data_IF_129428599552
#
_entry.id   IF_129428599552
#
_cell.length_a   1.000
_cell.length_b   1.000
_cell.length_c   1.000
_cell.angle_alpha   90.00
_cell.angle_beta   90.00
_cell.angle_gamma   90.00
#
_symmetry.space_group_name_H-M   'P 1'
#
loop_
_entity.id
_entity.type
_entity.pdbx_description
1 polymer ?
#
# COMPACT_ATOMS: atom_id res chain seq x y z
N UNK A 1 15.56 18.47 16.59
CA UNK A 1 14.59 17.28 15.75
C UNK A 1 15.04 16.39 15.18
N UNK A 2 16.08 16.02 14.89
CA UNK A 2 17.00 14.63 14.43
C UNK A 2 17.11 13.82 15.70
N UNK A 3 17.68 14.47 16.56
CA UNK A 3 17.58 13.29 17.96
C UNK A 3 16.70 12.40 18.07
N UNK A 4 14.94 12.51 17.74
CA UNK A 4 14.02 12.28 17.94
C UNK A 4 13.46 10.91 17.05
N UNK A 5 14.02 12.08 15.91
CA UNK A 5 13.93 10.76 14.59
C UNK A 5 14.77 9.71 14.18
N UNK A 6 16.17 10.01 14.93
CA UNK A 6 17.06 8.32 15.49
C UNK A 6 16.73 8.04 16.28
N UNK A 7 16.12 8.48 17.81
CA UNK A 7 15.55 6.90 18.25
C UNK A 7 14.65 6.58 17.79
N UNK A 8 13.26 6.95 17.35
CA UNK A 8 12.51 6.09 16.45
C UNK A 8 13.16 5.29 15.67
N UNK A 9 13.69 5.01 15.03
CA UNK A 9 14.57 4.89 13.77
C UNK A 9 15.39 3.53 14.81
N UNK A 10 16.19 3.85 15.83
CA UNK A 10 16.15 2.82 16.34
C UNK A 10 15.62 2.04 17.20
N UNK A 11 14.61 2.72 18.07
CA UNK A 11 13.31 2.17 18.63
C UNK A 11 12.18 1.11 17.71
N UNK A 12 12.22 1.83 16.37
CA UNK A 12 11.28 1.20 15.84
C UNK A 12 11.83 0.90 13.89
N UNK A 13 12.62 0.03 13.98
CA UNK A 13 13.90 -0.03 12.48
C UNK A 13 12.74 -0.58 11.26
N UNK A 14 11.39 -0.19 11.34
CA UNK A 14 10.91 -0.75 10.25
C UNK A 14 10.72 -0.67 8.73
N UNK A 15 12.20 0.35 8.90
CA UNK A 15 13.05 0.51 7.34
C UNK A 15 13.80 -0.83 6.89
N UNK A 16 14.31 -1.14 8.03
CA UNK A 16 15.25 -2.09 7.81
C UNK A 16 14.56 -3.54 7.97
N UNK A 17 13.45 -4.36 8.06
CA UNK A 17 13.05 -4.67 8.74
C UNK A 17 12.01 -5.25 7.38
N UNK A 18 12.04 -6.48 7.08
CA UNK A 18 10.62 -6.87 6.14
C UNK A 18 9.61 -6.85 6.46
N UNK A 19 8.30 -6.13 6.25
CA UNK A 19 6.84 -6.38 6.85
C UNK A 19 6.21 -7.09 6.52
N UNK A 20 6.80 -7.73 5.41
CA UNK A 20 6.05 -9.16 5.18
C UNK A 20 6.28 -10.32 6.46
N UNK A 21 7.57 -11.00 5.69
CA UNK A 21 8.30 -12.09 7.23
C UNK A 21 8.45 -11.89 8.32
N UNK A 22 8.72 -10.65 8.87
CA UNK A 22 9.63 -9.77 10.05
C UNK A 22 10.63 -10.60 10.40
N UNK A 23 11.59 -11.26 9.39
CA UNK A 23 12.47 -12.06 9.88
C UNK A 23 13.63 -11.63 9.15
N UNK A 24 13.73 -11.05 8.21
CA UNK A 24 14.99 -10.31 7.13
C UNK A 24 15.07 -9.66 7.14
N UNK A 25 15.78 -8.91 6.46
CA UNK A 25 16.25 -7.64 6.08
C UNK A 25 15.71 -6.86 4.90
N UNK A 26 14.92 -5.74 5.23
CA UNK A 26 14.45 -5.16 4.04
C UNK A 26 15.54 -5.01 2.69
N UNK A 27 14.97 -4.99 1.41
CA UNK A 27 15.85 -4.46 0.74
C UNK A 27 15.42 -2.07 0.65
N UNK A 28 16.65 -1.58 0.24
CA UNK A 28 15.98 -0.31 0.65
C UNK A 28 14.59 0.35 0.30
N UNK A 29 14.19 1.10 0.97
CA UNK A 29 13.01 1.52 1.08
C UNK A 29 11.70 1.33 0.80
N UNK A 30 11.30 -0.40 0.13
CA UNK A 30 10.86 -1.36 -0.62
C UNK A 30 9.76 -2.22 0.86
N UNK A 31 10.62 -1.94 1.99
CA UNK A 31 10.00 -3.09 3.37
C UNK A 31 9.48 -3.88 3.05
N UNK A 32 10.47 -4.77 1.97
CA UNK A 32 10.02 -6.17 1.58
C UNK A 32 11.75 -7.15 1.49
N UNK A 33 11.43 -8.05 1.58
CA UNK A 33 13.19 -8.51 1.65
C UNK A 33 13.34 -9.60 0.32
N UNK A 34 14.19 -10.00 -0.20
CA UNK A 34 14.21 -10.36 -1.67
C UNK A 34 13.32 -11.83 -1.37
N UNK A 35 13.69 -13.01 -0.46
CA UNK A 35 12.65 -13.39 -0.49
C UNK A 35 11.28 -13.62 -0.51
N UNK A 36 10.99 -12.75 0.15
CA UNK A 36 9.62 -12.49 0.21
C UNK A 36 9.00 -11.64 -1.40
N UNK A 37 10.37 -10.50 -2.03
CA UNK A 37 10.02 -10.18 -3.06
C UNK A 37 9.63 -11.62 -4.21
N UNK A 38 10.54 -12.27 -3.88
CA UNK A 38 10.40 -13.62 -5.18
C UNK A 38 8.87 -14.43 -4.96
N UNK A 39 8.51 -14.07 -3.88
CA UNK A 39 7.07 -14.61 -3.26
C UNK A 39 5.99 -13.94 -4.11
N UNK A 40 6.36 -13.01 -4.92
CA UNK A 40 5.52 -11.81 -5.66
C UNK A 40 5.05 -11.88 -6.93
N UNK A 41 4.41 -11.90 -7.35
CA UNK A 41 4.56 -12.14 -8.79
C UNK A 41 4.13 -10.87 -9.15
N UNK A 42 4.65 -10.40 -9.75
CA UNK A 42 4.60 -8.61 -10.40
C UNK A 42 4.13 -8.47 -11.80
N UNK A 43 2.78 -7.75 -11.69
CA UNK A 43 2.04 -7.73 -13.10
C UNK A 43 2.18 -6.56 -13.61
N UNK A 44 1.94 -5.46 -12.80
CA UNK A 44 2.07 -4.18 -13.27
C UNK A 44 1.17 -4.10 -14.67
N UNK A 45 -0.19 -4.27 -14.62
CA UNK A 45 -0.95 -4.82 -16.00
C UNK A 45 -2.19 -3.42 -15.70
N UNK A 46 -2.84 -3.41 -16.31
CA UNK A 46 -3.58 -2.53 -17.19
C UNK A 46 -4.89 -2.71 -18.22
N UNK A 47 -5.75 -2.57 -17.73
CA UNK A 47 -7.46 -3.33 -18.15
C UNK A 47 -7.97 -2.23 -19.12
N UNK A 48 -8.35 -1.96 -20.07
CA UNK A 48 -9.61 -0.92 -20.81
C UNK A 48 -11.01 -1.48 -20.49
N UNK A 49 -11.59 -0.67 -19.38
CA UNK A 49 -12.77 -1.54 -19.25
C UNK A 49 -14.03 -0.84 -19.97
N UNK A 50 -13.89 0.31 -20.45
CA UNK A 50 -14.48 0.95 -21.07
C UNK A 50 -16.34 1.49 -20.88
N UNK A 51 -15.92 1.39 -19.24
CA UNK A 51 -17.66 1.67 -18.55
C UNK A 51 -17.59 2.61 -18.42
N UNK A 52 -19.20 3.81 -18.27
CA UNK A 52 -19.07 4.55 -17.85
C UNK A 52 -18.68 5.18 -16.17
N UNK A 53 -17.83 6.32 -16.36
CA UNK A 53 -16.69 6.79 -14.97
C UNK A 53 -16.07 5.84 -15.04
N UNK A 54 -15.38 4.99 -15.38
CA UNK A 54 -14.18 4.17 -15.46
C UNK A 54 -14.17 3.51 -16.58
N UNK A 55 -12.71 3.96 -16.97
CA UNK A 55 -11.98 3.86 -18.17
C UNK A 55 -10.93 2.47 -17.83
N UNK A 56 -10.07 2.58 -17.21
CA UNK A 56 -9.20 1.84 -16.84
C UNK A 56 -8.90 1.63 -15.19
N UNK A 57 -8.40 0.10 -15.32
CA UNK A 57 -7.91 -0.47 -14.00
C UNK A 57 -7.11 -1.11 -14.01
N UNK A 58 -5.87 -0.66 -13.13
CA UNK A 58 -4.63 -1.25 -13.19
C UNK A 58 -4.23 -2.47 -11.72
N UNK A 59 -3.59 -2.92 -11.86
CA UNK A 59 -3.00 -3.92 -11.18
C UNK A 59 -1.84 -4.23 -10.49
N UNK A 60 -1.13 -4.40 -9.46
CA UNK A 60 0.04 -4.44 -9.61
C UNK A 60 0.79 -5.81 -9.02
N UNK A 61 -0.20 -6.63 -8.80
CA UNK A 61 0.50 -8.22 -8.36
C UNK A 61 -0.26 -9.14 -8.84
N UNK A 62 -0.25 -10.40 -9.18
CA UNK A 62 -1.51 -11.42 -9.27
C UNK A 62 -1.89 -12.43 -7.89
N UNK A 63 -2.76 -12.71 -8.06
CA UNK A 63 -3.95 -13.46 -6.33
C UNK A 63 -2.84 -14.52 -5.67
N UNK A 64 -1.24 -15.00 -5.97
CA UNK A 64 -0.81 -16.11 -5.29
C UNK A 64 -1.16 -16.51 -4.14
N UNK A 65 -0.77 -17.40 -3.58
CA UNK A 65 -0.84 -17.66 -2.29
C UNK A 65 -0.51 -16.98 -1.12
N UNK A 66 0.91 -16.09 -0.98
CA UNK A 66 1.37 -15.32 -0.38
C UNK A 66 1.22 -14.08 -0.37
N UNK A 67 0.39 -14.10 -1.73
CA UNK A 67 -0.15 -12.21 -1.30
C UNK A 67 -1.48 -12.67 -0.60
N UNK A 68 -2.19 -13.32 -0.63
CA UNK A 68 -3.64 -14.14 -0.19
C UNK A 68 -3.28 -13.59 0.88
N UNK A 69 -2.41 -14.38 1.56
CA UNK A 69 -1.90 -14.33 3.18
C UNK A 69 -1.92 -13.27 3.83
N UNK A 70 -0.88 -12.27 3.35
CA UNK A 70 -0.48 -11.05 3.46
C UNK A 70 -2.19 -9.89 3.35
N UNK A 71 -2.59 -9.99 2.43
CA UNK A 71 -4.07 -9.28 2.11
C UNK A 71 -5.37 -9.79 3.70
N UNK A 72 -5.10 -11.26 3.87
CA UNK A 72 -5.74 -11.54 4.81
C UNK A 72 -5.40 -11.26 6.32
N UNK A 73 -3.95 -11.18 6.23
CA UNK A 73 -3.24 -10.52 7.44
C UNK A 73 -3.60 -9.17 7.60
N UNK A 74 -3.68 -8.47 6.56
CA UNK A 74 -3.68 -6.74 6.08
C UNK A 74 -5.51 -6.39 6.27
N UNK A 75 -6.21 -7.15 6.44
CA UNK A 75 -7.80 -6.80 6.02
C UNK A 75 -8.68 -7.29 7.58
N UNK A 76 -7.84 -8.50 8.07
CA UNK A 76 -8.21 -9.10 9.58
C UNK A 76 -7.38 -9.71 10.93
N UNK A 77 -6.57 -9.68 10.58
CA UNK A 77 -5.07 -9.73 11.88
C UNK A 77 -4.68 -8.54 12.44
N UNK A 78 -5.51 -7.35 12.15
CA UNK A 78 -4.59 -5.97 12.73
C UNK A 78 -3.15 -5.35 11.99
N UNK A 79 -2.84 -6.33 10.91
CA UNK A 79 -1.50 -6.00 10.38
C UNK A 79 -1.12 -4.51 9.27
N UNK A 80 -2.14 -3.59 10.45
CA UNK A 80 -2.22 -1.99 9.60
C UNK A 80 -0.78 -1.61 8.50
N UNK A 81 0.59 -2.27 9.36
CA UNK A 81 1.48 -1.57 8.89
C UNK A 81 2.15 -2.03 7.98
N UNK A 82 1.44 -2.92 7.03
CA UNK A 82 1.18 -4.14 5.68
C UNK A 82 0.91 -2.80 4.70
N UNK A 83 0.45 -1.76 4.99
CA UNK A 83 0.28 -0.78 3.81
C UNK A 83 1.10 -0.10 3.38
N UNK A 84 2.77 -0.29 4.37
CA UNK A 84 3.67 0.31 3.77
C UNK A 84 3.94 -0.39 2.75
N UNK A 85 4.57 -1.37 2.82
CA UNK A 85 5.08 -2.87 1.49
C UNK A 85 3.78 -2.81 0.44
N UNK A 86 2.58 -3.29 0.43
CA UNK A 86 1.66 -2.75 -0.16
C UNK A 86 1.33 -1.43 -1.03
N UNK A 87 1.58 -0.45 -0.64
CA UNK A 87 1.93 1.01 -1.03
C UNK A 87 3.40 1.06 -1.76
N UNK A 88 4.26 0.54 -1.45
CA UNK A 88 5.27 0.64 -2.33
C UNK A 88 4.89 -0.31 -3.94
N UNK A 89 4.18 -1.25 -3.91
CA UNK A 89 4.10 -2.48 -4.66
C UNK A 89 2.88 -1.47 -5.53
N UNK A 90 1.93 -0.42 -5.07
CA UNK A 90 1.19 0.24 -5.95
C UNK A 90 1.76 1.92 -6.75
N UNK A 91 2.72 2.13 -5.83
CA UNK A 91 3.83 3.27 -6.44
C UNK A 91 4.82 2.64 -7.68
N UNK A 92 5.34 1.43 -7.37
CA UNK A 92 5.90 1.20 -8.70
C UNK A 92 4.92 0.33 -9.84
N UNK A 93 3.67 0.34 -9.49
CA UNK A 93 2.63 0.47 -10.81
C UNK A 93 2.24 1.59 -11.46
N UNK A 94 1.82 3.15 -10.35
CA UNK A 94 1.94 4.01 -10.81
C UNK A 94 3.42 4.63 -11.80
N UNK A 95 3.87 4.66 -11.17
CA UNK A 95 5.35 5.02 -12.03
C UNK A 95 5.83 3.91 -13.18
N UNK A 96 5.86 2.96 -13.07
CA UNK A 96 6.18 2.04 -14.42
C UNK A 96 4.63 2.40 -15.83
N UNK A 97 3.87 2.95 -15.21
CA UNK A 97 2.62 3.44 -16.05
C UNK A 97 2.79 4.64 -16.37
N UNK A 98 3.46 5.64 -16.03
CA UNK A 98 3.67 7.12 -15.88
C UNK A 98 2.28 7.78 -15.78
N UNK A 99 1.62 6.88 -14.39
CA UNK A 99 0.29 7.60 -13.97
C UNK A 99 0.37 9.26 -13.05
N UNK A 100 1.16 8.57 -12.26
CA UNK A 100 2.12 10.39 -11.01
C UNK A 100 1.95 11.43 -12.06
N UNK A 101 2.22 11.51 -13.51
CA UNK A 101 1.70 12.90 -13.78
C UNK A 101 0.39 13.26 -14.78
N UNK A 102 -0.64 12.20 -14.25
CA UNK A 102 -2.03 11.76 -15.24
C UNK A 102 -2.72 11.92 -14.06
N UNK A 103 -2.76 12.28 -12.64
CA UNK A 103 -3.69 11.52 -11.84
C UNK A 103 -3.26 13.06 -11.05
N UNK A 104 -4.76 13.89 -10.74
CA UNK A 104 -4.89 15.06 -10.97
C UNK A 104 -5.01 14.59 -8.80
N UNK A 105 -5.78 13.76 -8.81
CA UNK A 105 -5.88 13.61 -7.53
C UNK A 105 -6.51 12.10 -6.42
N UNK A 106 -6.48 11.94 -6.02
CA UNK A 106 -6.08 10.60 -5.18
C UNK A 106 -7.41 9.82 -4.57
N UNK A 107 -8.33 9.16 -4.30
CA UNK A 107 -9.38 8.81 -3.43
C UNK A 107 -9.32 7.46 -3.12
N UNK A 108 -10.12 7.17 -1.75
CA UNK A 108 -9.99 5.59 -1.54
C UNK A 108 -11.51 5.22 -1.50
N UNK A 109 -11.94 3.84 -1.58
CA UNK A 109 -13.08 3.77 -1.34
C UNK A 109 -13.47 3.42 0.48
N UNK A 110 -14.28 4.06 1.13
CA UNK A 110 -14.60 3.83 2.73
C UNK A 110 -15.39 2.64 2.46
N UNK A 111 -14.82 2.14 3.91
CA UNK A 111 -15.35 0.80 4.15
C UNK A 111 -16.35 0.92 5.21
N UNK A 112 -17.27 -0.13 5.91
CA UNK A 112 -18.38 0.49 6.86
C UNK A 112 -18.02 0.79 8.30
N UNK A 113 -18.70 1.66 8.59
CA UNK A 113 -18.20 2.29 10.24
C UNK A 113 -18.24 1.13 11.04
N UNK A 114 -19.27 0.01 11.19
CA UNK A 114 -19.05 -1.34 11.92
C UNK A 114 -17.39 -1.94 11.09
N UNK A 115 -17.35 -2.75 10.19
CA UNK A 115 -15.90 -2.93 10.12
C UNK A 115 -14.57 -1.97 10.02
N UNK A 116 -14.84 -0.60 9.81
CA UNK A 116 -13.86 0.21 10.32
C UNK A 116 -13.35 -0.13 11.76
N UNK A 117 -14.83 -0.13 12.59
CA UNK A 117 -14.77 0.12 14.39
C UNK A 117 -13.90 -1.12 14.61
N UNK A 118 -14.59 -2.25 14.08
CA UNK A 118 -13.84 -4.04 14.46
C UNK A 118 -12.54 -4.04 13.88
N UNK A 119 -12.16 -3.54 12.73
CA UNK A 119 -10.83 -3.60 11.96
C UNK A 119 -9.74 -2.55 12.54
N UNK A 120 -10.15 -1.57 13.66
CA UNK A 120 -9.45 -0.54 13.58
C UNK A 120 -8.95 0.53 12.68
N UNK A 121 -8.77 0.36 10.96
CA UNK A 121 -8.75 0.96 10.20
C UNK A 121 -9.30 0.50 8.90
N UNK A 122 -9.61 1.60 7.88
CA UNK A 122 -9.51 1.08 6.48
C UNK A 122 -8.31 1.18 5.81
N UNK A 123 -8.14 -0.06 5.21
CA UNK A 123 -6.61 -0.28 4.37
C UNK A 123 -6.73 0.23 3.23
N UNK A 124 -8.35 0.70 2.77
CA UNK A 124 -7.69 1.62 1.18
C UNK A 124 -7.65 2.97 1.55
N UNK A 125 -7.63 3.54 2.77
CA UNK A 125 -7.90 4.98 3.60
C UNK A 125 -6.45 4.82 3.21
N UNK A 126 -5.64 3.97 4.43
CA UNK A 126 -3.98 3.63 4.17
C UNK A 126 -2.98 3.78 3.42
N UNK A 127 -3.60 3.01 2.08
CA UNK A 127 -2.70 2.43 1.11
C UNK A 127 -3.48 4.34 0.49
N UNK A 128 -4.48 4.97 -0.17
CA UNK A 128 -4.11 6.35 -1.02
C UNK A 128 -3.58 7.24 -0.48
N UNK A 129 -3.68 7.63 1.74
CA UNK A 129 -2.65 8.65 2.18
C UNK A 129 -1.68 8.29 1.97
N UNK A 130 -1.04 6.95 1.86
CA UNK A 130 0.59 6.39 1.66
C UNK A 130 0.79 6.95 0.34
N UNK A 131 0.11 6.61 -0.79
CA UNK A 131 0.26 7.06 -2.23
C UNK A 131 0.62 8.64 -2.47
N UNK A 132 -0.68 8.98 -1.95
CA UNK A 132 -1.08 10.80 -1.99
C UNK A 132 0.26 11.33 -1.41
N UNK A 133 0.87 10.89 -0.49
CA UNK A 133 1.90 11.28 0.44
C UNK A 133 3.32 11.12 -0.64
N UNK A 134 3.39 9.96 -1.04
CA UNK A 134 4.55 9.65 -1.66
C UNK A 134 4.72 10.42 -3.34
N UNK A 135 3.66 10.58 -3.67
CA UNK A 135 3.61 11.24 -5.08
C UNK A 135 3.45 12.90 -4.96
N UNK A 136 3.18 12.84 -3.64
CA UNK A 136 2.60 14.69 -3.37
C UNK A 136 1.77 15.25 -4.43
N UNK A 137 0.19 14.24 -4.21
CA UNK A 137 -0.71 14.35 -4.86
C UNK A 137 -2.15 14.85 -3.98
N UNK A 138 -3.05 15.74 -4.31
CA UNK A 138 -3.95 15.32 -3.28
C UNK A 138 -4.62 14.27 -3.05
N UNK A 139 -4.76 14.57 -1.99
CA UNK A 139 -6.02 13.39 -1.21
C UNK A 139 -7.65 13.41 -0.71
N UNK A 140 -8.59 13.79 -1.22
CA UNK A 140 -9.93 13.92 -0.83
C UNK A 140 -10.34 12.82 -0.11
N UNK A 141 -10.42 13.12 1.40
CA UNK A 141 -11.14 12.82 2.50
C UNK A 141 -12.31 12.78 2.25
N UNK A 142 -13.23 11.07 2.92
CA UNK A 142 -14.91 11.45 2.17
C UNK A 142 -14.71 12.54 3.70
N UNK A 143 -15.77 13.85 3.36
CA UNK A 143 -16.46 14.44 4.88
C UNK A 143 -17.41 13.60 4.89
N UNK A 144 -17.04 12.92 6.27
CA UNK A 144 -18.85 12.28 6.56
C UNK A 144 -19.84 13.57 6.51
N UNK A 145 -20.81 12.77 5.44
CA UNK A 145 -22.11 12.96 5.56
C UNK A 145 -22.75 11.90 7.00
#
# INVERSE_FOLDING_TARGET
MEFVKSIKEFLFPQKYICLFCKDNIAIDNDYICASCRGLVEFANREIDLNLPNLEKVYYSVLYNRFIREKIHSFKFEGKSYLYKPFGEILLSTIMDKGLDKRIDAIIYVPIHRRKEAFRGYNQSQLLGEYVSKELNIPNFKKTSF
#
